data_IF_767252769340
#
_entry.id   IF_767252769340
#
_cell.length_a   1.000
_cell.length_b   1.000
_cell.length_c   1.000
_cell.angle_alpha   90.00
_cell.angle_beta   90.00
_cell.angle_gamma   90.00
#
_symmetry.space_group_name_H-M   'P 1'
#
loop_
_entity.id
_entity.type
_entity.pdbx_description
1 polymer ?
#
# COMPACT_ATOMS: atom_id res chain seq x y z
N UNK A 1 -10.30 20.53 2.30
CA UNK A 1 -10.36 19.05 1.83
C UNK A 1 -9.63 17.89 1.80
N UNK A 2 -8.41 18.46 1.51
CA UNK A 2 -7.41 17.46 1.53
C UNK A 2 -6.75 16.76 2.54
N UNK A 3 -6.89 17.78 3.79
CA UNK A 3 -6.77 16.89 5.43
C UNK A 3 -7.28 16.19 5.66
N UNK A 4 -8.70 15.68 5.28
CA UNK A 4 -9.51 14.56 5.86
C UNK A 4 -9.46 12.86 5.17
N UNK A 5 -8.52 13.16 4.06
CA UNK A 5 -7.87 12.21 3.43
C UNK A 5 -6.90 11.13 4.21
N UNK A 6 -6.32 12.34 5.21
CA UNK A 6 -5.25 11.34 6.38
C UNK A 6 -6.32 10.91 7.32
N UNK A 7 -6.01 9.44 7.68
CA UNK A 7 -7.46 8.97 8.81
C UNK A 7 -6.78 9.54 10.52
N UNK A 8 -5.58 10.12 10.76
CA UNK A 8 -5.25 10.55 12.23
C UNK A 8 -5.67 11.96 12.17
N UNK A 9 -5.63 12.97 11.24
CA UNK A 9 -6.13 14.22 11.13
C UNK A 9 -8.09 13.93 11.59
N UNK A 10 -8.59 13.17 10.52
CA UNK A 10 -9.90 13.06 10.22
C UNK A 10 -10.50 12.48 11.73
N UNK A 11 -9.94 11.53 12.47
CA UNK A 11 -9.97 11.18 13.88
C UNK A 11 -9.95 11.99 14.59
N UNK A 12 -9.10 12.96 14.74
CA UNK A 12 -8.91 14.14 15.94
C UNK A 12 -9.73 14.95 15.42
N UNK A 13 -10.28 15.26 14.51
CA UNK A 13 -10.98 16.11 14.09
C UNK A 13 -12.82 15.86 14.50
N UNK A 14 -12.61 14.63 14.00
CA UNK A 14 -14.11 13.75 14.43
C UNK A 14 -14.03 13.61 16.23
N UNK A 15 -12.97 13.42 17.44
CA UNK A 15 -12.74 13.06 18.32
C UNK A 15 -12.94 14.56 19.16
N UNK A 16 -12.52 15.54 19.06
CA UNK A 16 -12.32 17.34 19.12
C UNK A 16 -14.16 17.47 18.49
N UNK A 17 -14.85 17.77 17.84
CA UNK A 17 -16.61 17.30 17.53
C UNK A 17 -17.08 16.85 18.66
N UNK A 18 -16.94 15.30 18.38
CA UNK A 18 -17.58 14.49 19.24
C UNK A 18 -17.60 15.06 20.81
N UNK A 19 -16.56 15.37 21.17
CA UNK A 19 -16.40 16.10 22.57
C UNK A 19 -17.00 17.24 23.23
N UNK A 20 -16.82 18.55 22.08
CA UNK A 20 -17.42 19.42 22.05
C UNK A 20 -19.37 19.25 22.10
N UNK A 21 -20.07 18.29 21.31
CA UNK A 21 -21.49 18.18 21.12
C UNK A 21 -21.42 17.69 22.07
N UNK A 22 -20.33 16.85 23.23
CA UNK A 22 -21.15 16.09 24.61
C UNK A 22 -20.95 17.52 25.76
N UNK A 23 -20.22 17.98 25.42
CA UNK A 23 -20.38 19.17 26.47
C UNK A 23 -21.42 20.55 26.60
N UNK A 24 -21.93 20.34 24.61
CA UNK A 24 -22.73 21.12 24.95
C UNK A 24 -24.28 20.74 25.01
N UNK A 25 -24.29 19.12 24.69
CA UNK A 25 -25.77 18.94 25.36
C UNK A 25 -25.64 17.96 26.55
N UNK A 26 -25.53 18.36 27.44
CA UNK A 26 -25.76 17.80 29.04
C UNK A 26 -25.87 16.44 28.65
N UNK A 27 -25.36 15.71 29.67
CA UNK A 27 -25.36 13.91 30.24
C UNK A 27 -24.95 12.82 28.58
N UNK A 28 -24.55 14.03 27.52
CA UNK A 28 -24.02 13.34 26.23
C UNK A 28 -22.47 13.26 26.12
N UNK A 29 -21.22 13.61 27.33
CA UNK A 29 -20.00 13.70 27.15
C UNK A 29 -19.62 11.85 27.10
N UNK A 30 -20.27 11.52 28.25
CA UNK A 30 -20.11 10.09 28.83
C UNK A 30 -20.22 9.28 27.59
N UNK A 31 -21.77 9.47 27.13
CA UNK A 31 -21.67 8.68 25.75
C UNK A 31 -20.78 8.34 24.78
N UNK A 32 -20.55 9.75 24.61
CA UNK A 32 -19.16 10.28 23.74
C UNK A 32 -17.88 9.48 24.23
N UNK A 33 -17.73 9.75 25.01
CA UNK A 33 -16.18 8.79 25.48
C UNK A 33 -16.47 7.27 25.80
N UNK A 34 -17.56 6.81 25.68
CA UNK A 34 -17.75 5.61 25.61
C UNK A 34 -17.48 5.18 24.19
N UNK A 35 -18.41 5.86 23.24
CA UNK A 35 -17.94 5.23 22.09
C UNK A 35 -16.42 5.45 21.27
N UNK A 36 -15.36 6.87 21.95
CA UNK A 36 -14.27 6.75 21.54
C UNK A 36 -13.44 5.13 22.20
N UNK A 37 -13.77 5.17 23.56
CA UNK A 37 -13.19 3.98 24.19
C UNK A 37 -13.64 2.28 23.06
N UNK A 38 -14.64 2.44 23.10
CA UNK A 38 -14.97 1.21 22.11
C UNK A 38 -14.22 1.26 20.61
N UNK A 39 -14.31 2.24 20.05
CA UNK A 39 -13.72 2.75 19.09
C UNK A 39 -12.19 2.46 19.25
N UNK A 40 -11.51 2.57 20.32
CA UNK A 40 -10.01 1.97 20.76
C UNK A 40 -10.09 0.77 20.72
N UNK A 41 -10.71 0.18 21.21
CA UNK A 41 -10.73 -1.29 21.49
C UNK A 41 -10.68 -1.68 20.18
N UNK A 42 -11.71 -1.46 19.34
CA UNK A 42 -11.50 -1.86 17.84
C UNK A 42 -10.19 -2.39 17.04
N UNK A 43 -9.40 -0.64 17.62
CA UNK A 43 -8.44 -0.76 16.88
C UNK A 43 -6.96 -1.41 17.35
N UNK A 44 -7.52 -1.94 19.14
CA UNK A 44 -6.37 -2.48 19.50
C UNK A 44 -6.42 -4.06 19.48
N UNK A 45 -7.98 -4.46 18.76
CA UNK A 45 -8.35 -5.70 18.56
C UNK A 45 -7.17 -5.49 17.15
N UNK A 46 -7.43 -5.09 16.02
CA UNK A 46 -6.95 -5.47 14.68
C UNK A 46 -5.89 -5.42 14.56
N UNK A 47 -4.72 -4.59 15.63
CA UNK A 47 -3.44 -4.52 16.19
C UNK A 47 -2.77 -5.90 16.50
N UNK A 48 -3.42 -6.39 17.14
CA UNK A 48 -3.34 -7.70 18.06
C UNK A 48 -3.17 -8.82 17.09
N UNK A 49 -4.95 -8.61 16.14
CA UNK A 49 -4.92 -9.48 14.79
C UNK A 49 -3.59 -9.74 14.07
N UNK A 50 -3.38 -8.47 13.68
CA UNK A 50 -2.23 -8.39 12.62
C UNK A 50 -0.68 -8.54 13.58
N UNK A 51 -0.50 -8.17 14.77
CA UNK A 51 1.01 -8.59 15.32
C UNK A 51 0.81 -10.33 15.02
N UNK A 52 -0.43 -10.91 15.33
CA UNK A 52 -0.36 -12.41 14.93
C UNK A 52 0.46 -12.94 13.78
N UNK A 53 0.06 -12.48 12.33
CA UNK A 53 1.00 -12.42 11.64
C UNK A 53 2.16 -12.25 11.11
N UNK A 54 2.98 -10.77 11.87
CA UNK A 54 4.06 -10.91 12.23
C UNK A 54 4.67 -12.03 13.12
N UNK A 55 3.96 -12.39 14.36
CA UNK A 55 4.64 -13.31 14.93
C UNK A 55 5.05 -14.60 14.61
N UNK A 56 3.86 -15.11 13.71
CA UNK A 56 3.91 -16.16 13.11
C UNK A 56 5.14 -16.26 11.81
N UNK A 57 5.22 -15.41 11.06
CA UNK A 57 5.99 -14.53 9.56
C UNK A 57 7.18 -14.74 10.04
N UNK A 58 7.78 -13.90 11.44
CA UNK A 58 8.73 -13.84 11.76
C UNK A 58 9.59 -15.49 12.42
N UNK A 59 8.70 -16.09 12.87
CA UNK A 59 8.63 -17.42 13.65
C UNK A 59 9.05 -18.28 12.01
N UNK A 60 8.83 -18.38 10.93
CA UNK A 60 8.78 -18.38 9.48
C UNK A 60 9.91 -17.78 9.36
N UNK A 61 10.73 -17.27 9.48
CA UNK A 61 11.78 -16.84 9.17
C UNK A 61 11.68 -15.35 8.00
N UNK A 62 10.38 -14.86 7.81
CA UNK A 62 9.97 -14.19 6.60
C UNK A 62 10.42 -12.78 7.75
N UNK A 63 10.43 -11.26 6.84
CA UNK A 63 10.84 -10.53 7.37
C UNK A 63 10.01 -9.61 7.20
N UNK A 64 9.93 -8.53 8.80
CA UNK A 64 8.81 -7.79 8.32
C UNK A 64 9.70 -6.15 7.88
N UNK A 65 8.66 -5.60 7.02
CA UNK A 65 8.73 -4.38 6.15
C UNK A 65 7.97 -3.24 6.88
N UNK A 66 6.50 -3.71 7.44
CA UNK A 66 5.74 -2.79 8.06
C UNK A 66 4.00 -3.66 8.27
N UNK A 67 3.44 -2.70 9.45
CA UNK A 67 2.16 -3.00 9.97
C UNK A 67 1.49 -1.99 9.63
N UNK A 68 0.28 -1.46 9.03
CA UNK A 68 -0.75 -0.40 9.60
C UNK A 68 -1.68 -0.47 10.14
N UNK A 69 -2.42 0.09 11.48
CA UNK A 69 -3.69 0.09 11.93
C UNK A 69 -3.96 1.07 12.05
N UNK A 70 -4.95 1.20 12.02
CA UNK A 70 -5.94 2.54 11.94
C UNK A 70 -5.17 3.56 11.25
N UNK A 71 -4.45 4.99 12.49
CA UNK A 71 -3.77 6.20 11.96
C UNK A 71 -2.81 5.09 12.09
N UNK A 72 -1.99 4.61 12.28
CA UNK A 72 -0.60 4.40 12.66
C UNK A 72 -0.08 3.22 11.72
N UNK A 73 1.26 3.55 10.96
CA UNK A 73 2.08 2.72 10.66
C UNK A 73 3.34 2.29 11.45
N UNK A 74 3.68 1.10 11.86
CA UNK A 74 4.94 0.96 12.34
C UNK A 74 5.89 -0.41 10.76
N UNK A 75 6.72 0.51 10.66
CA UNK A 75 7.99 0.22 9.45
C UNK A 75 9.26 -0.04 9.93
N UNK A 76 9.69 -0.65 9.16
CA UNK A 76 11.17 -1.17 9.27
C UNK A 76 12.01 -0.18 8.12
N UNK A 77 13.09 1.19 9.20
CA UNK A 77 13.77 1.71 8.08
C UNK A 77 14.97 1.67 8.70
N UNK A 78 15.66 1.31 7.46
CA UNK A 78 17.62 1.23 7.86
C UNK A 78 17.91 0.41 9.14
N UNK A 79 16.50 -0.83 9.16
CA UNK A 79 17.24 -1.87 10.04
C UNK A 79 15.98 -1.46 11.45
N UNK A 80 15.71 -0.61 11.60
CA UNK A 80 15.49 -0.41 12.78
C UNK A 80 13.30 0.45 12.63
N UNK A 81 13.15 -0.50 13.75
CA UNK A 81 11.31 -0.10 13.70
C UNK A 81 11.45 1.19 14.10
N UNK A 82 10.54 2.42 13.10
CA UNK A 82 9.63 3.63 13.23
C UNK A 82 8.24 3.73 13.00
N UNK A 83 7.69 4.36 13.75
CA UNK A 83 6.46 4.79 13.94
C UNK A 83 5.84 6.05 13.08
N UNK A 84 5.09 5.75 12.26
CA UNK A 84 4.82 6.99 11.21
C UNK A 84 3.06 6.78 10.97
N UNK A 85 2.89 8.26 10.61
CA UNK A 85 1.18 8.18 10.12
C UNK A 85 0.81 7.27 8.78
N UNK A 86 0.01 6.53 9.08
CA UNK A 86 -1.21 5.92 8.39
C UNK A 86 -1.77 7.39 7.65
N UNK A 87 -1.52 7.31 5.80
CA UNK A 87 -1.78 7.86 5.32
C UNK A 87 -2.76 7.75 3.86
N UNK A 88 -3.07 6.52 4.37
CA UNK A 88 -4.15 5.74 3.15
C UNK A 88 -5.23 5.19 4.08
N UNK A 89 -6.26 5.39 3.91
CA UNK A 89 -7.60 4.78 4.48
C UNK A 89 -7.86 3.64 4.11
N UNK A 90 -7.35 2.96 2.89
CA UNK A 90 -7.53 1.54 2.58
C UNK A 90 -6.41 0.83 3.41
N UNK A 91 -5.55 1.53 4.02
CA UNK A 91 -4.60 0.57 4.87
C UNK A 91 -5.41 0.13 6.64
N UNK A 92 -6.29 1.03 7.03
CA UNK A 92 -7.18 1.52 8.47
C UNK A 92 -7.54 0.79 9.49
N UNK A 93 -7.98 -0.74 8.03
CA UNK A 93 -8.59 -2.06 9.09
C UNK A 93 -7.32 -2.87 9.18
N UNK A 94 -6.15 -2.75 8.95
CA UNK A 94 -5.04 -3.60 9.13
C UNK A 94 -4.53 -4.00 7.99
N UNK A 95 -3.11 -3.90 7.84
CA UNK A 95 -2.46 -4.38 6.83
C UNK A 95 -0.92 -4.70 7.57
N UNK A 96 -0.71 -5.99 6.80
CA UNK A 96 0.71 -6.58 7.23
C UNK A 96 1.48 -7.11 6.02
N UNK A 97 2.90 -6.61 6.09
CA UNK A 97 3.92 -6.80 4.94
C UNK A 97 4.56 -7.39 5.20
N UNK A 98 5.13 -8.62 5.28
CA UNK A 98 6.22 -9.69 5.45
C UNK A 98 6.61 -9.86 3.98
N UNK A 99 8.61 -9.81 3.70
CA UNK A 99 8.75 -10.75 2.53
C UNK A 99 9.86 -11.91 2.57
N UNK A 100 9.34 -12.87 2.17
CA UNK A 100 10.69 -13.75 2.22
C UNK A 100 12.34 -13.53 2.36
N UNK A 101 13.01 -13.94 3.09
CA UNK A 101 14.53 -13.69 2.45
C UNK A 101 15.29 -14.13 1.37
N UNK A 102 14.56 -14.94 0.42
CA UNK A 102 15.39 -15.06 -0.88
C UNK A 102 13.57 -15.45 -1.55
N UNK A 103 13.98 -15.44 -2.85
CA UNK A 103 12.72 -16.33 -4.12
C UNK A 103 12.50 -17.79 -3.73
N UNK A 104 13.82 -17.94 -3.69
CA UNK A 104 14.16 -19.63 -3.54
C UNK A 104 13.64 -20.22 -2.05
N UNK A 105 13.41 -19.24 -1.19
CA UNK A 105 12.90 -19.71 0.60
C UNK A 105 12.53 -21.40 0.48
N UNK A 106 13.00 -22.38 0.94
CA UNK A 106 12.56 -23.72 0.64
C UNK A 106 11.02 -23.59 1.52
N UNK A 107 10.25 -24.24 0.85
CA UNK A 107 9.26 -24.77 1.76
C UNK A 107 7.73 -23.37 1.97
N UNK A 108 8.32 -22.05 1.35
CA UNK A 108 7.41 -21.06 1.19
C UNK A 108 6.39 -20.93 1.46
N UNK A 109 5.46 -22.23 0.53
CA UNK A 109 4.01 -22.01 0.63
C UNK A 109 3.72 -22.27 2.34
N UNK A 110 4.31 -23.46 2.77
CA UNK A 110 4.06 -23.83 3.78
C UNK A 110 4.13 -22.54 5.19
N UNK A 111 5.65 -21.43 4.89
CA UNK A 111 5.59 -20.60 5.76
C UNK A 111 4.45 -19.67 5.36
N UNK A 112 4.29 -19.01 4.61
CA UNK A 112 3.12 -18.48 4.18
C UNK A 112 2.10 -18.63 4.90
N UNK A 113 1.59 -20.32 4.65
CA UNK A 113 0.58 -20.38 5.04
C UNK A 113 0.03 -20.37 7.00
N UNK A 114 1.39 -20.60 7.62
CA UNK A 114 1.46 -20.58 8.94
C UNK A 114 1.34 -19.02 9.45
N UNK A 115 2.03 -17.61 8.46
CA UNK A 115 2.34 -16.78 8.42
C UNK A 115 0.54 -16.16 8.88
N UNK A 116 -0.20 -16.71 7.85
CA UNK A 116 -1.40 -16.35 7.24
C UNK A 116 -2.58 -16.61 8.56
N UNK A 117 -2.26 -17.70 9.67
CA UNK A 117 -3.18 -18.17 10.54
C UNK A 117 -2.70 -17.63 11.80
N UNK A 118 -1.54 -16.57 11.94
CA UNK A 118 -1.26 -16.00 12.93
C UNK A 118 -2.53 -14.92 13.02
N UNK A 119 -2.82 -14.20 12.76
CA UNK A 119 -4.04 -13.04 12.89
C UNK A 119 -5.04 -14.02 13.88
N UNK A 120 -5.82 -14.85 13.47
CA UNK A 120 -6.94 -15.76 13.19
C UNK A 120 -6.37 -16.39 15.08
N UNK A 121 -5.15 -17.25 15.15
CA UNK A 121 -5.01 -17.78 16.55
C UNK A 121 -4.81 -16.51 17.49
N UNK A 122 -3.82 -15.67 17.36
CA UNK A 122 -3.87 -15.08 17.87
C UNK A 122 -5.15 -13.59 18.73
N UNK A 123 -6.00 -13.74 17.52
CA UNK A 123 -7.59 -13.09 18.21
C UNK A 123 -8.14 -14.25 19.14
N UNK A 124 -8.15 -15.50 18.47
CA UNK A 124 -8.78 -16.83 19.50
C UNK A 124 -8.46 -16.63 20.67
N UNK A 125 -6.62 -16.59 20.90
CA UNK A 125 -6.40 -16.20 22.15
C UNK A 125 -6.91 -15.68 23.06
N UNK A 126 -6.70 -14.00 22.36
CA UNK A 126 -7.37 -12.97 23.23
C UNK A 126 -8.97 -12.80 23.84
N UNK A 127 -9.70 -13.27 22.50
CA UNK A 127 -10.94 -13.48 22.90
C UNK A 127 -11.49 -14.28 23.80
N UNK A 128 -10.43 -15.83 24.25
CA UNK A 128 -10.69 -16.65 25.16
C UNK A 128 -10.27 -16.02 26.46
N UNK A 129 -9.39 -15.46 26.29
CA UNK A 129 -8.26 -15.27 27.83
C UNK A 129 -9.04 -13.53 28.57
N UNK A 130 -9.76 -12.88 27.77
CA UNK A 130 -10.33 -11.60 27.99
C UNK A 130 -11.97 -11.90 28.59
N UNK A 131 -12.49 -12.53 28.08
CA UNK A 131 -13.71 -13.61 27.98
C UNK A 131 -13.86 -14.20 29.35
N UNK A 132 -12.70 -14.83 29.97
CA UNK A 132 -12.11 -15.73 30.93
C UNK A 132 -12.18 -14.11 32.05
N UNK A 133 -11.35 -13.83 32.12
CA UNK A 133 -11.08 -12.53 32.81
C UNK A 133 -12.45 -11.63 33.12
N UNK A 134 -13.01 -11.15 32.37
CA UNK A 134 -14.05 -10.87 32.22
C UNK A 134 -15.21 -11.53 33.14
N UNK A 135 -15.71 -12.86 32.89
CA UNK A 135 -16.49 -13.73 33.68
C UNK A 135 -15.59 -13.50 35.60
N UNK A 136 -14.76 -13.04 35.80
CA UNK A 136 -14.47 -12.93 37.05
C UNK A 136 -14.54 -11.33 37.75
N UNK A 137 -14.03 -10.59 36.45
CA UNK A 137 -13.88 -8.93 36.69
C UNK A 137 -15.10 -8.52 36.83
N UNK A 138 -16.15 -8.81 35.89
CA UNK A 138 -16.87 -8.36 35.23
C UNK A 138 -17.31 -6.92 34.34
N UNK A 139 -15.79 -6.13 34.35
CA UNK A 139 -15.53 -5.12 33.82
C UNK A 139 -16.01 -5.42 32.14
N UNK A 140 -16.92 -4.22 31.54
CA UNK A 140 -17.83 -4.32 30.82
C UNK A 140 -16.61 -4.41 29.31
N UNK A 141 -15.63 -3.63 29.21
CA UNK A 141 -14.28 -3.69 27.76
C UNK A 141 -13.79 -4.73 28.04
N UNK A 142 -13.96 -5.20 28.62
CA UNK A 142 -13.28 -6.99 28.61
C UNK A 142 -14.09 -7.52 27.65
N UNK A 143 -15.31 -7.19 28.20
CA UNK A 143 -16.59 -8.39 27.34
C UNK A 143 -16.63 -7.90 25.95
N UNK A 144 -16.47 -6.66 25.90
CA UNK A 144 -16.10 -5.87 24.17
C UNK A 144 -14.98 -6.31 22.97
N UNK A 145 -13.96 -6.55 24.15
CA UNK A 145 -12.63 -6.67 23.32
C UNK A 145 -12.60 -8.14 23.68
N UNK A 146 -13.27 -9.18 24.09
CA UNK A 146 -12.88 -10.55 23.75
C UNK A 146 -14.58 -10.69 22.90
N UNK A 147 -15.82 -9.83 22.94
CA UNK A 147 -16.40 -10.40 21.86
C UNK A 147 -15.74 -9.76 20.19
N UNK A 148 -15.00 -8.33 20.04
CA UNK A 148 -14.59 -8.34 18.63
C UNK A 148 -13.56 -9.12 18.54
N UNK A 149 -12.64 -10.09 19.17
CA UNK A 149 -11.68 -10.42 19.04
C UNK A 149 -12.54 -12.19 18.76
N UNK A 150 -13.24 -12.40 18.69
CA UNK A 150 -14.30 -13.88 18.67
C UNK A 150 -14.83 -13.26 16.87
N UNK A 151 -15.13 -12.03 16.59
CA UNK A 151 -16.03 -11.69 15.43
C UNK A 151 -15.01 -11.07 14.32
N UNK A 152 -13.72 -10.75 14.73
CA UNK A 152 -12.54 -10.93 13.66
C UNK A 152 -11.83 -12.24 13.65
N UNK A 153 -11.82 -12.97 14.25
CA UNK A 153 -11.43 -14.22 13.96
C UNK A 153 -12.13 -15.17 13.24
N UNK A 154 -13.59 -15.44 13.60
CA UNK A 154 -14.70 -15.50 12.71
C UNK A 154 -14.58 -15.25 11.14
N UNK A 155 -14.74 -14.26 10.92
CA UNK A 155 -14.58 -13.28 9.66
C UNK A 155 -13.94 -14.09 9.15
N UNK A 156 -12.23 -13.87 9.39
CA UNK A 156 -11.10 -14.03 8.53
C UNK A 156 -10.75 -15.17 8.91
N UNK A 157 -10.88 -16.31 9.63
CA UNK A 157 -10.74 -17.62 9.47
C UNK A 157 -11.47 -18.67 8.53
N UNK A 158 -12.55 -18.10 8.26
CA UNK A 158 -13.82 -18.42 7.27
C UNK A 158 -13.57 -18.45 5.88
N UNK A 159 -13.49 -19.49 5.05
CA UNK A 159 -12.70 -19.07 3.72
C UNK A 159 -13.82 -18.92 2.74
N UNK A 160 -13.24 -17.24 2.70
CA UNK A 160 -13.96 -16.85 1.55
C UNK A 160 -13.39 -15.92 0.59
N UNK A 161 -13.60 -16.21 -0.86
CA UNK A 161 -13.21 -15.75 -2.01
C UNK A 161 -14.03 -14.35 -2.06
N UNK A 162 -13.37 -13.35 -1.35
CA UNK A 162 -13.88 -11.85 -1.82
C UNK A 162 -12.85 -10.72 -2.65
N UNK A 163 -13.14 -9.18 -2.84
CA UNK A 163 -12.16 -8.85 -3.50
C UNK A 163 -10.65 -9.50 -2.45
N UNK A 164 -10.50 -9.43 -1.39
CA UNK A 164 -9.35 -10.19 -1.19
C UNK A 164 -9.46 -11.52 -0.19
N UNK A 165 -8.60 -12.29 -0.01
CA UNK A 165 -8.89 -13.56 0.29
C UNK A 165 -8.55 -13.38 1.76
N UNK A 166 -9.75 -14.08 2.53
CA UNK A 166 -9.89 -14.29 3.84
C UNK A 166 -8.53 -15.34 4.67
N UNK A 167 -7.77 -15.04 5.87
CA UNK A 167 -6.64 -15.56 6.18
C UNK A 167 -7.14 -17.35 6.46
N UNK A 168 -8.01 -17.53 6.26
CA UNK A 168 -8.25 -18.92 5.99
C UNK A 168 -8.37 -19.69 5.07
N UNK A 169 -9.13 -18.77 3.79
CA UNK A 169 -8.86 -19.28 2.31
C UNK A 169 -7.30 -18.77 1.97
N UNK A 170 -6.39 -18.35 2.08
CA UNK A 170 -4.99 -18.23 1.92
C UNK A 170 -4.58 -19.78 2.58
N UNK A 171 -4.96 -19.69 4.00
CA UNK A 171 -4.07 -20.43 4.70
C UNK A 171 -4.56 -22.12 3.88
N UNK A 172 -5.41 -22.09 3.50
CA UNK A 172 -6.07 -23.39 2.55
C UNK A 172 -5.26 -23.85 1.19
N UNK A 173 -4.91 -22.36 0.33
CA UNK A 173 -4.26 -22.58 -0.72
C UNK A 173 -3.28 -23.16 -0.45
N UNK A 174 -2.28 -22.39 0.32
CA UNK A 174 -1.24 -22.35 0.29
C UNK A 174 -0.47 -23.34 1.21
N UNK A 175 -1.12 -24.25 1.87
CA UNK A 175 -0.69 -25.38 3.15
C UNK A 175 -0.89 -26.45 2.02
N UNK A 176 -1.87 -26.68 0.66
CA UNK A 176 -1.80 -27.53 -1.01
C UNK A 176 -1.00 -28.01 -1.18
N UNK A 177 0.20 -26.71 -1.34
CA UNK A 177 1.47 -26.68 -2.49
C UNK A 177 1.15 -26.98 -3.69
N UNK A 178 -0.38 -26.83 -4.30
CA UNK A 178 -0.51 -26.93 -5.60
C UNK A 178 -0.29 -26.02 -6.97
N UNK A 179 -1.08 -26.19 -8.05
CA UNK A 179 -0.61 -25.09 -9.10
C UNK A 179 -1.18 -23.77 -8.13
N UNK A 180 -2.17 -23.89 -7.63
CA UNK A 180 -2.59 -22.76 -7.13
C UNK A 180 -1.88 -21.67 -5.76
N UNK A 181 -1.58 -22.88 -5.08
CA UNK A 181 -0.27 -22.40 -3.98
C UNK A 181 0.64 -21.48 -5.18
N UNK A 182 1.19 -22.34 -5.81
CA UNK A 182 2.11 -21.85 -6.84
C UNK A 182 1.70 -20.19 -7.30
N UNK A 183 0.81 -20.17 -8.41
CA UNK A 183 -0.03 -18.64 -8.06
C UNK A 183 -0.01 -17.52 -7.95
N UNK A 184 -0.53 -18.24 -6.65
CA UNK A 184 -0.71 -17.35 -5.16
C UNK A 184 0.61 -17.20 -4.60
N UNK A 185 2.14 -17.89 -4.42
CA UNK A 185 3.00 -17.34 -3.84
C UNK A 185 3.53 -16.65 -4.97
N UNK A 186 3.30 -17.03 -6.48
CA UNK A 186 3.97 -15.94 -7.53
C UNK A 186 4.18 -14.25 -7.08
N UNK A 187 2.25 -13.92 -6.92
CA UNK A 187 1.75 -13.04 -7.31
C UNK A 187 2.66 -12.41 -5.48
N UNK A 188 2.68 -13.30 -4.34
CA UNK A 188 3.51 -12.51 -3.25
C UNK A 188 5.08 -12.49 -3.58
N UNK A 189 5.23 -12.98 -4.29
CA UNK A 189 7.09 -13.01 -4.71
C UNK A 189 7.44 -11.96 -5.47
N UNK A 190 6.39 -11.42 -6.41
CA UNK A 190 6.52 -9.87 -7.11
C UNK A 190 6.29 -8.95 -6.11
N UNK A 191 5.30 -9.21 -5.36
CA UNK A 191 5.33 -8.18 -4.00
C UNK A 191 6.37 -7.77 -2.92
N UNK A 192 7.46 -9.29 -3.06
CA UNK A 192 8.00 -9.26 -2.19
C UNK A 192 9.14 -8.00 -2.88
N UNK A 193 9.58 -8.50 -4.32
CA UNK A 193 10.64 -8.18 -5.14
C UNK A 193 10.17 -6.46 -5.14
N UNK A 194 9.33 -5.44 -5.59
CA UNK A 194 8.96 -4.28 -5.51
C UNK A 194 8.63 -3.61 -3.81
N UNK A 195 8.35 -4.42 -3.10
CA UNK A 195 8.64 -3.96 -1.39
C UNK A 195 10.37 -4.23 -0.78
N UNK A 196 11.26 -4.73 -2.04
CA UNK A 196 12.63 -5.24 -1.79
C UNK A 196 13.33 -3.79 -1.41
N UNK A 197 14.52 -3.89 -1.14
CA UNK A 197 15.77 -3.06 -0.43
C UNK A 197 16.40 -3.13 -1.77
N UNK A 198 16.29 -4.10 -2.86
CA UNK A 198 16.74 -3.91 -4.15
C UNK A 198 16.90 -3.04 -5.23
N UNK A 199 17.49 -2.55 -5.59
CA UNK A 199 17.58 -1.61 -6.92
C UNK A 199 16.87 -2.29 -7.74
N UNK A 200 15.84 -2.17 -9.16
CA UNK A 200 14.83 -2.93 -9.54
C UNK A 200 15.55 -3.79 -10.39
N UNK A 201 17.00 -3.35 -10.89
CA UNK A 201 18.16 -4.21 -12.33
C UNK A 201 18.28 -5.23 -11.51
N UNK A 202 18.55 -5.00 -10.04
CA UNK A 202 19.13 -6.50 -9.03
C UNK A 202 17.75 -7.67 -8.05
N UNK A 203 16.49 -7.42 -9.10
CA UNK A 203 15.55 -7.93 -8.85
C UNK A 203 15.55 -9.08 -9.36
N UNK A 204 15.01 -10.75 -9.02
CA UNK A 204 15.41 -12.00 -9.94
C UNK A 204 14.92 -11.76 -11.17
N UNK A 205 15.14 -12.24 -12.17
CA UNK A 205 14.86 -11.89 -13.31
C UNK A 205 14.17 -13.20 -14.21
N UNK A 206 14.17 -14.80 -13.33
CA UNK A 206 13.43 -15.27 -13.63
C UNK A 206 11.48 -15.05 -13.27
N UNK A 207 11.57 -14.29 -12.16
CA UNK A 207 10.75 -13.54 -11.96
C UNK A 207 9.41 -12.43 -12.89
N UNK A 208 10.95 -11.93 -13.49
CA UNK A 208 11.06 -10.32 -14.30
C UNK A 208 10.49 -11.15 -15.50
N UNK A 209 11.11 -12.20 -16.06
CA UNK A 209 11.25 -12.96 -17.80
C UNK A 209 9.10 -13.92 -17.42
N UNK A 210 9.15 -14.09 -16.00
CA UNK A 210 7.62 -14.67 -16.03
C UNK A 210 6.87 -13.97 -15.81
N UNK A 211 6.66 -12.67 -15.72
CA UNK A 211 5.93 -11.29 -15.09
C UNK A 211 5.88 -11.13 -16.80
N UNK A 212 7.06 -10.89 -17.89
CA UNK A 212 6.84 -10.83 -19.06
C UNK A 212 6.00 -11.60 -20.21
N UNK A 213 6.00 -12.92 -19.88
CA UNK A 213 5.42 -13.55 -20.67
C UNK A 213 3.72 -13.97 -20.00
N UNK A 214 3.27 -13.43 -18.67
CA UNK A 214 2.19 -13.16 -17.97
C UNK A 214 1.45 -12.22 -18.51
N UNK A 215 1.84 -11.33 -18.97
CA UNK A 215 1.59 -10.15 -19.63
C UNK A 215 0.91 -10.31 -20.75
N UNK A 216 1.54 -11.32 -21.72
CA UNK A 216 0.99 -11.38 -23.15
C UNK A 216 -0.55 -12.10 -22.99
N UNK A 217 -1.09 -13.07 -21.29
CA UNK A 217 -2.07 -13.34 -21.40
C UNK A 217 -3.22 -12.09 -21.51
N UNK A 218 -4.54 -12.67 -21.96
CA UNK A 218 -5.71 -11.59 -21.90
C UNK A 218 -5.87 -11.70 -20.85
N UNK A 219 -5.68 -11.02 -19.97
CA UNK A 219 -6.28 -10.98 -18.27
C UNK A 219 -6.27 -9.26 -17.79
N UNK A 220 -7.23 -9.48 -16.93
CA UNK A 220 -7.63 -7.94 -16.20
C UNK A 220 -6.27 -7.28 -15.85
N UNK A 221 -6.31 -5.58 -16.34
CA UNK A 221 -5.45 -4.70 -15.54
C UNK A 221 -5.40 -5.14 -14.17
N UNK A 222 -6.17 -5.42 -13.30
CA UNK A 222 -5.98 -5.64 -12.14
C UNK A 222 -4.93 -6.63 -11.34
N UNK A 223 -5.41 -7.98 -12.16
CA UNK A 223 -4.69 -9.01 -12.10
C UNK A 223 -2.86 -9.08 -12.45
N UNK A 224 -2.79 -7.67 -14.09
CA UNK A 224 -1.51 -7.60 -14.03
C UNK A 224 -0.55 -6.90 -13.41
N UNK A 225 -1.42 -5.81 -13.16
CA UNK A 225 -0.73 -4.53 -12.70
C UNK A 225 0.62 -4.73 -11.67
N UNK A 226 0.41 -5.41 -10.62
CA UNK A 226 1.50 -5.61 -9.82
C UNK A 226 2.62 -6.45 -10.65
N UNK A 227 2.51 -7.10 -11.61
CA UNK A 227 3.62 -8.17 -12.54
C UNK A 227 4.17 -6.64 -13.77
N UNK A 228 3.16 -5.81 -14.65
CA UNK A 228 3.74 -4.97 -14.98
C UNK A 228 4.38 -3.57 -14.72
N UNK A 229 4.16 -3.35 -12.70
CA UNK A 229 5.19 -2.58 -12.30
C UNK A 229 6.11 -3.27 -11.95
N UNK A 230 6.75 -4.57 -12.03
CA UNK A 230 7.66 -4.66 -11.77
C UNK A 230 8.84 -4.86 -13.15
N UNK A 231 8.50 -5.28 -14.10
CA UNK A 231 8.69 -5.26 -15.39
C UNK A 231 9.04 -4.20 -15.82
N UNK A 232 8.25 -2.78 -15.67
CA UNK A 232 8.62 -1.83 -16.18
C UNK A 232 9.71 -1.27 -15.57
N UNK A 233 9.56 -0.82 -14.42
CA UNK A 233 11.08 -0.77 -13.69
C UNK A 233 12.55 -1.49 -13.65
N UNK A 234 12.29 -2.71 -13.86
CA UNK A 234 13.63 -3.70 -13.67
C UNK A 234 14.00 -3.49 -15.33
N UNK A 235 12.82 -3.01 -16.43
CA UNK A 235 13.53 -3.10 -17.73
C UNK A 235 13.81 -1.55 -17.64
N UNK A 236 13.44 -0.52 -17.56
CA UNK A 236 13.71 1.14 -17.05
C UNK A 236 15.37 0.93 -16.11
N UNK A 237 15.13 0.39 -15.33
CA UNK A 237 16.75 0.36 -14.49
C UNK A 237 17.80 -0.31 -15.32
N UNK A 238 17.51 -1.45 -16.07
CA UNK A 238 18.88 -2.31 -16.91
C UNK A 238 18.89 -1.37 -17.89
N UNK A 239 18.07 -0.88 -18.83
CA UNK A 239 18.15 -0.96 -20.41
C UNK A 239 17.35 0.67 -20.79
N UNK A 240 17.25 1.25 -19.70
CA UNK A 240 16.66 3.22 -19.81
C UNK A 240 15.26 3.23 -20.35
N UNK A 241 14.16 3.69 -19.75
CA UNK A 241 12.85 3.99 -19.47
C UNK A 241 12.18 4.08 -21.05
N UNK A 242 12.93 4.68 -21.91
CA UNK A 242 12.75 4.94 -23.58
C UNK A 242 12.01 3.35 -23.90
N UNK A 243 12.89 2.20 -23.48
CA UNK A 243 12.94 0.62 -23.94
C UNK A 243 11.86 0.24 -22.95
N UNK A 244 11.57 0.61 -22.21
CA UNK A 244 10.40 0.03 -21.06
C UNK A 244 9.17 0.91 -21.35
N UNK A 245 9.31 2.09 -21.97
CA UNK A 245 7.76 2.51 -21.99
C UNK A 245 6.48 1.66 -22.88
N UNK A 246 7.18 1.19 -23.95
CA UNK A 246 6.18 -0.27 -24.44
C UNK A 246 5.55 -0.44 -23.73
N UNK A 247 6.01 -1.34 -22.56
CA UNK A 247 4.98 -2.12 -21.68
C UNK A 247 3.96 -1.25 -21.14
N UNK A 248 4.08 -0.31 -20.59
CA UNK A 248 3.20 0.63 -20.08
C UNK A 248 1.89 1.71 -21.30
N UNK A 249 2.99 1.69 -22.16
CA UNK A 249 1.92 2.56 -23.59
C UNK A 249 0.21 1.74 -23.81
N UNK A 250 0.54 0.21 -23.79
CA UNK A 250 -0.67 -0.71 -24.10
C UNK A 250 -1.87 0.10 -22.91
N UNK A 251 -1.38 -0.07 -21.56
CA UNK A 251 -2.36 0.33 -20.36
C UNK A 251 -2.67 1.77 -20.60
N UNK A 252 -2.28 2.69 -21.03
CA UNK A 252 -2.15 4.34 -20.95
C UNK A 252 -3.17 4.54 -22.05
N UNK A 253 -3.49 3.49 -23.13
CA UNK A 253 -4.79 3.75 -24.50
C UNK A 253 -5.55 3.10 -23.82
N UNK A 254 -6.35 2.31 -22.48
CA UNK A 254 -7.35 1.51 -22.02
C UNK A 254 -8.35 3.17 -21.64
N UNK A 255 -9.43 3.10 -21.71
CA UNK A 255 -10.56 3.86 -21.39
C UNK A 255 -10.25 4.51 -20.17
N UNK A 256 -10.27 5.28 -19.51
CA UNK A 256 -9.86 5.28 -17.86
C UNK A 256 -11.67 5.59 -17.48
N UNK A 257 -12.01 4.76 -16.88
CA UNK A 257 -13.13 4.64 -15.93
C UNK A 257 -13.24 4.50 -14.34
N UNK A 258 -14.26 4.78 -13.66
CA UNK A 258 -14.18 4.95 -12.01
C UNK A 258 -13.41 3.81 -11.45
N UNK A 259 -13.77 2.67 -12.31
CA UNK A 259 -13.37 1.30 -11.85
C UNK A 259 -11.79 1.17 -12.13
N UNK A 260 -11.57 1.52 -12.95
CA UNK A 260 -10.25 1.10 -14.04
C UNK A 260 -9.01 2.21 -12.81
N UNK A 261 -9.75 3.02 -12.89
CA UNK A 261 -8.90 4.42 -12.43
C UNK A 261 -7.69 4.19 -11.38
N UNK A 262 -8.29 3.80 -10.23
CA UNK A 262 -7.24 2.88 -9.45
C UNK A 262 -6.08 2.11 -9.96
N UNK A 263 -6.00 0.80 -10.31
CA UNK A 263 -4.64 0.48 -11.34
C UNK A 263 -4.08 1.08 -12.33
N UNK A 264 -4.37 2.20 -12.94
CA UNK A 264 -3.96 2.40 -14.37
C UNK A 264 -3.35 4.00 -13.87
N UNK A 265 -3.54 4.94 -12.87
CA UNK A 265 -3.02 6.10 -12.44
C UNK A 265 -1.62 6.20 -12.32
N UNK A 266 -0.73 5.17 -11.62
CA UNK A 266 0.43 5.05 -11.55
C UNK A 266 1.17 5.03 -13.10
N UNK A 267 0.13 4.66 -13.81
CA UNK A 267 1.11 4.17 -15.55
C UNK A 267 0.94 5.19 -16.03
N UNK A 268 -0.27 6.19 -16.29
CA UNK A 268 -0.22 7.58 -16.53
C UNK A 268 0.61 8.45 -16.00
N UNK A 269 0.88 8.60 -14.67
CA UNK A 269 2.39 9.23 -14.73
C UNK A 269 3.41 9.32 -14.51
N UNK A 270 3.85 7.86 -14.81
CA UNK A 270 5.06 7.32 -15.46
C UNK A 270 5.07 7.53 -17.08
N UNK A 271 3.80 7.53 -17.30
CA UNK A 271 3.84 7.89 -19.16
C UNK A 271 4.58 8.99 -19.43
N UNK A 272 3.75 9.95 -18.62
CA UNK A 272 3.76 11.84 -18.39
C UNK A 272 5.01 12.03 -18.51
N UNK A 273 5.86 11.04 -16.88
CA UNK A 273 6.97 11.41 -16.44
C UNK A 273 8.09 11.25 -18.49
N UNK A 274 7.54 9.83 -18.74
CA UNK A 274 8.69 9.60 -19.79
C UNK A 274 8.40 11.00 -20.96
N UNK A 275 7.40 11.08 -21.52
CA UNK A 275 6.55 12.29 -22.00
C UNK A 275 7.94 13.76 -21.67
N UNK A 276 7.85 13.81 -20.75
CA UNK A 276 8.32 15.02 -20.65
C UNK A 276 9.91 15.20 -20.24
N UNK A 277 10.45 13.61 -20.06
CA UNK A 277 11.97 13.34 -20.24
C UNK A 277 12.38 13.30 -21.35
N UNK A 278 11.83 12.91 -22.63
CA UNK A 278 12.12 12.50 -23.98
C UNK A 278 11.23 13.30 -24.75
N UNK A 279 10.37 13.80 -24.48
CA UNK A 279 9.66 14.16 -25.82
C UNK A 279 8.67 15.57 -25.33
N UNK A 280 9.24 16.64 -24.52
CA UNK A 280 9.03 17.69 -23.99
C UNK A 280 8.40 18.81 -24.84
N UNK A 281 9.33 19.23 -26.12
CA UNK A 281 8.94 19.78 -26.93
C UNK A 281 7.29 19.02 -27.73
N UNK A 282 7.41 18.09 -27.69
CA UNK A 282 6.15 17.62 -28.36
C UNK A 282 4.99 17.01 -27.23
N UNK A 283 4.87 17.65 -26.22
CA UNK A 283 3.44 16.91 -25.50
C UNK A 283 3.02 18.55 -25.51
N UNK A 284 1.54 17.98 -25.96
CA UNK A 284 0.49 18.96 -25.70
C UNK A 284 0.32 19.49 -24.50
N UNK A 285 -0.29 20.35 -23.89
CA UNK A 285 -0.86 20.20 -22.55
C UNK A 285 -2.36 19.68 -22.55
N UNK A 286 -3.12 19.79 -23.86
CA UNK A 286 -4.33 18.76 -23.65
C UNK A 286 -3.90 17.28 -23.51
N UNK A 287 -2.48 16.39 -24.29
CA UNK A 287 -2.62 15.53 -23.87
C UNK A 287 -2.03 15.10 -22.52
N UNK A 288 -1.19 16.06 -22.15
CA UNK A 288 -0.83 16.03 -20.49
C UNK A 288 -2.38 15.81 -19.54
N UNK A 289 -3.04 17.41 -19.65
CA UNK A 289 -4.06 16.83 -19.02
C UNK A 289 -5.29 15.97 -19.09
N UNK A 290 -5.32 14.86 -20.08
CA UNK A 290 -5.82 14.24 -20.67
C UNK A 290 -5.27 12.58 -19.77
N UNK A 291 -4.42 12.34 -19.80
CA UNK A 291 -3.40 11.51 -18.90
C UNK A 291 -3.65 11.40 -17.15
N UNK A 292 -3.88 13.00 -17.03
CA UNK A 292 -3.75 13.54 -15.47
C UNK A 292 -5.07 13.36 -15.18
N UNK A 293 -5.93 13.06 -16.13
CA UNK A 293 -7.42 12.76 -15.50
C UNK A 293 -7.18 11.36 -14.64
N UNK A 294 -6.29 10.39 -14.98
CA UNK A 294 -6.43 9.33 -14.75
C UNK A 294 -5.61 9.41 -13.05
N UNK A 295 -4.93 10.34 -12.91
CA UNK A 295 -3.28 9.99 -11.85
C UNK A 295 -4.72 10.72 -10.50
N UNK A 296 -4.57 10.27 -9.51
CA UNK A 296 -4.95 10.23 -8.53
C UNK A 296 -4.15 10.85 -6.76
N UNK A 297 -5.02 11.59 -6.16
CA UNK A 297 -3.83 11.83 -4.82
C UNK A 297 -3.63 10.35 -3.91
N UNK A 298 -3.68 9.49 -4.67
CA UNK A 298 -2.86 8.23 -3.44
C UNK A 298 -1.72 8.11 -4.04
N UNK A 299 -1.22 8.14 -5.28
CA UNK A 299 0.29 8.27 -5.18
C UNK A 299 0.20 10.02 -4.98
N UNK A 300 0.94 10.81 -4.14
CA UNK A 300 0.79 12.03 -3.80
C UNK A 300 2.01 12.64 -4.82
N UNK A 301 3.36 11.71 -4.81
CA UNK A 301 4.69 11.91 -5.66
C UNK A 301 3.90 12.07 -6.78
N UNK A 302 3.77 11.19 -7.65
CA UNK A 302 2.97 10.90 -9.19
C UNK A 302 2.39 11.99 -9.52
N UNK A 303 1.38 12.57 -8.41
CA UNK A 303 0.30 13.65 -8.68
C UNK A 303 0.68 14.80 -8.41
N UNK A 304 1.65 15.04 -7.88
CA UNK A 304 1.82 16.57 -7.64
C UNK A 304 3.12 16.55 -8.52
N UNK A 305 4.00 15.82 -9.04
CA UNK A 305 4.93 15.54 -10.28
C UNK A 305 4.22 15.77 -11.97
N UNK A 306 2.78 15.75 -11.73
CA UNK A 306 1.84 15.38 -13.17
C UNK A 306 1.32 17.12 -13.30
N UNK A 307 1.42 17.38 -11.65
CA UNK A 307 0.70 18.87 -11.79
C UNK A 307 1.80 20.22 -12.03
N UNK A 308 3.42 19.91 -11.59
CA UNK A 308 4.20 20.20 -12.01
C UNK A 308 4.02 20.54 -13.35
N UNK A 309 4.64 19.56 -13.95
CA UNK A 309 4.77 19.34 -15.77
C UNK A 309 3.48 20.28 -16.36
N UNK A 310 2.43 19.82 -16.17
CA UNK A 310 0.74 20.39 -16.51
C UNK A 310 1.06 22.18 -16.59
N UNK A 311 1.66 22.72 -14.91
CA UNK A 311 1.76 23.85 -15.02
C UNK A 311 2.91 24.89 -15.46
N UNK A 312 4.27 23.86 -15.83
CA UNK A 312 5.31 24.22 -16.99
C UNK A 312 4.58 24.19 -18.38
N UNK A 313 3.51 23.17 -18.82
CA UNK A 313 3.10 23.52 -20.12
C UNK A 313 2.43 24.66 -20.35
N UNK A 314 2.09 24.95 -18.88
CA UNK A 314 1.43 26.71 -19.11
C UNK A 314 1.54 27.58 -18.68
N UNK A 315 3.05 27.67 -19.22
CA UNK A 315 3.85 28.65 -18.87
C UNK A 315 3.74 29.43 -16.90
N UNK A 316 3.62 28.66 -16.69
CA UNK A 316 3.22 28.99 -15.22
C UNK A 316 4.38 28.24 -13.94
N UNK A 317 5.74 29.11 -14.21
CA UNK A 317 6.31 28.72 -13.98
C UNK A 317 7.00 29.09 -12.29
N UNK A 318 6.47 29.51 -11.80
CA UNK A 318 5.69 29.34 -10.42
C UNK A 318 4.90 28.31 -9.37
N UNK A 319 3.85 28.37 -9.89
CA UNK A 319 2.98 27.11 -9.95
C UNK A 319 4.09 25.74 -9.82
N UNK A 320 4.53 25.77 -11.27
CA UNK A 320 4.92 24.72 -11.67
C UNK A 320 6.06 24.11 -10.53
N UNK A 321 7.11 25.23 -10.02
CA UNK A 321 7.87 24.70 -8.75
C UNK A 321 7.47 24.78 -7.63
N UNK A 322 6.43 25.22 -7.04
CA UNK A 322 5.45 25.09 -6.28
C UNK A 322 5.19 23.14 -6.18
N UNK A 323 4.74 23.30 -7.29
CA UNK A 323 4.24 21.27 -7.60
C UNK A 323 5.11 20.33 -7.42
N UNK A 324 6.32 20.61 -8.05
CA UNK A 324 7.62 20.17 -8.33
C UNK A 324 8.54 20.05 -6.42
N UNK A 325 8.09 21.00 -5.86
CA UNK A 325 8.70 20.97 -4.30
C UNK A 325 7.88 20.34 -3.61
N UNK A 326 6.27 20.30 -3.73
CA UNK A 326 5.82 18.87 -2.90
C UNK A 326 5.85 17.58 -3.61
N UNK A 327 6.03 17.35 -4.72
CA UNK A 327 6.33 16.23 -4.96
C UNK A 327 7.52 15.75 -4.80
N UNK A 328 8.58 16.41 -4.41
CA UNK A 328 9.86 16.27 -4.09
C UNK A 328 10.07 15.79 -2.49
N UNK A 329 9.30 16.49 -1.53
CA UNK A 329 8.77 16.14 -0.22
C UNK A 329 7.90 15.07 -0.25
N UNK A 330 7.07 14.83 -0.94
CA UNK A 330 6.50 13.15 -1.17
C UNK A 330 7.29 12.14 -1.36
N UNK A 331 8.46 12.29 -2.38
CA UNK A 331 9.59 11.20 -2.47
C UNK A 331 10.34 11.17 -1.28
N UNK A 332 10.72 12.19 -0.71
CA UNK A 332 11.76 12.11 0.59
C UNK A 332 11.28 11.47 1.66
N UNK A 333 9.73 11.50 1.71
CA UNK A 333 9.30 11.02 2.63
C UNK A 333 9.42 9.36 2.66
N UNK A 334 9.01 9.47 1.15
CA UNK A 334 8.46 8.08 0.83
C UNK A 334 10.14 7.23 0.67
N UNK A 335 11.11 7.59 0.43
CA UNK A 335 12.47 7.60 0.91
C UNK A 335 13.23 6.47 1.40
N UNK A 336 12.54 6.93 3.17
CA UNK A 336 12.73 6.75 4.03
C UNK A 336 12.17 5.10 4.69
N UNK A 337 11.35 4.68 3.19
CA UNK A 337 10.95 3.18 3.70
C UNK A 337 12.08 2.45 2.91
N UNK A 338 13.03 2.61 2.09
CA UNK A 338 14.42 2.48 1.60
C UNK A 338 14.10 1.43 0.62
N UNK A 339 12.77 1.30 0.09
CA UNK A 339 12.64 0.50 -0.85
C UNK A 339 13.16 0.70 -2.18
N UNK A 340 13.87 -0.22 -3.02
CA UNK A 340 14.82 -0.10 -4.23
C UNK A 340 14.58 0.89 -4.90
N UNK A 341 13.14 0.68 -5.98
CA UNK A 341 12.55 0.90 -6.94
C UNK A 341 12.74 2.99 -7.14
N UNK A 342 13.12 3.36 -5.06
CA UNK A 342 12.21 4.80 -5.04
C UNK A 342 14.05 5.38 -5.65
N UNK A 343 14.98 4.72 -5.79
CA UNK A 343 16.29 4.96 -5.90
C UNK A 343 16.25 5.40 -7.82
N UNK A 344 15.29 4.91 -8.17
CA UNK A 344 15.04 4.77 -9.34
C UNK A 344 13.96 6.16 -10.14
N UNK A 345 12.95 6.41 -9.37
CA UNK A 345 12.25 7.50 -9.30
C UNK A 345 12.86 8.78 -8.60
N UNK A 346 13.85 8.66 -7.98
CA UNK A 346 14.85 9.60 -7.74
C UNK A 346 15.11 10.26 -8.85
N UNK A 347 16.12 9.50 -9.12
CA UNK A 347 17.18 9.85 -10.41
C UNK A 347 16.31 10.19 -12.11
N UNK A 348 14.65 10.04 -12.19
CA UNK A 348 14.25 10.60 -13.14
C UNK A 348 13.74 11.71 -12.28
N UNK A 349 13.17 12.11 -11.17
CA UNK A 349 13.09 13.04 -10.97
C UNK A 349 13.70 14.46 -10.84
N UNK A 350 15.29 13.82 -10.83
CA UNK A 350 16.41 14.72 -10.76
C UNK A 350 16.63 15.19 -12.08
N UNK A 351 16.26 13.92 -13.02
CA UNK A 351 16.68 14.24 -14.63
C UNK A 351 15.31 15.48 -14.66
N UNK A 352 13.91 15.20 -14.83
CA UNK A 352 12.56 16.06 -14.76
C UNK A 352 13.25 17.62 -13.70
N UNK A 353 13.65 17.70 -13.04
CA UNK A 353 13.60 18.73 -12.11
C UNK A 353 14.78 19.73 -13.22
N UNK A 354 16.26 19.01 -13.44
CA UNK A 354 16.97 19.51 -14.35
C UNK A 354 16.09 20.02 -15.48
N UNK A 355 14.85 19.62 -16.19
CA UNK A 355 14.61 20.01 -17.47
C UNK A 355 13.96 20.78 -17.08
N UNK A 356 13.10 21.21 -16.40
CA UNK A 356 11.73 21.95 -15.92
C UNK A 356 11.98 23.13 -15.39
N UNK A 357 13.78 23.13 -15.01
CA UNK A 357 14.63 24.40 -14.12
C UNK A 357 15.43 24.81 -15.25
N UNK A 358 15.75 24.43 -16.14
CA UNK A 358 16.96 24.67 -17.01
C UNK A 358 15.88 25.48 -18.30
N UNK A 359 15.58 26.94 -18.11
CA UNK A 359 14.66 27.82 -18.76
C UNK A 359 16.00 28.48 -19.38
N UNK A 360 17.16 28.43 -19.81
CA UNK A 360 17.97 28.92 -20.71
C UNK A 360 17.99 28.90 -21.71
#
# INVERSE_FOLDING_TARGET
>A
MDILRRPAISMTVALVLSILYGVIRTGKLEVMLNIWAVFGIVLLVLAIHELGHVVLGLIGGLNFKFMTVGPITVQKEKGKLRIRENKLWAYFGGVVMLAPSSIETPNLSKKWAWMTLGGPIMSLLFGITSGYIYMVSYYQYLLYFSVFHFVIFAVTIVPIKGTILSDGMQFLILIKDDEKAKQHLYTIQISSELFSYKRPKDWDERLVELSEEKLKEDKSIREIMSGLMLVFYARADQKGMERAIPYIEQIVQLSVTKENKFFVGNFHSWYLLYKALYQMDSLSLQEAKEHAKAITKMDLNGYYRTQGIIKYLEDDMEASRTYMKKADKELESAEKSGMGYLQVEREWFEQLQARVSYDG
#
